data_IF_462807852691
#
_entry.id   IF_462807852691
#
_cell.length_a   1.000
_cell.length_b   1.000
_cell.length_c   1.000
_cell.angle_alpha   90.00
_cell.angle_beta   90.00
_cell.angle_gamma   90.00
#
_symmetry.space_group_name_H-M   'P 1'
#
loop_
_entity.id
_entity.type
_entity.pdbx_description
1 polymer ?
#
# COMPACT_ATOMS: atom_id res chain seq x y z
N UNK A 1 2.95 5.53 18.73
CA UNK A 1 2.75 4.95 17.78
C UNK A 1 3.93 4.47 16.77
N UNK A 2 3.68 2.71 16.98
CA UNK A 2 5.01 1.53 16.67
C UNK A 2 4.54 0.96 15.33
N UNK A 3 5.28 0.98 13.83
CA UNK A 3 5.11 0.26 12.86
C UNK A 3 5.87 -1.01 13.19
N UNK A 4 5.97 -1.81 12.62
CA UNK A 4 6.29 -2.92 12.24
C UNK A 4 6.12 -3.27 10.82
N UNK A 5 7.57 -3.81 10.34
CA UNK A 5 7.44 -4.41 8.88
C UNK A 5 7.09 -5.97 8.82
N UNK A 6 5.96 -6.39 8.34
CA UNK A 6 5.83 -8.02 8.18
C UNK A 6 6.28 -8.63 7.03
N UNK A 7 5.90 -7.73 5.68
CA UNK A 7 6.63 -8.34 4.81
C UNK A 7 6.69 -7.50 3.59
N UNK A 8 7.57 -7.51 2.45
CA UNK A 8 7.25 -7.10 1.22
C UNK A 8 7.65 -7.49 0.14
N UNK A 9 6.90 -7.40 -0.76
CA UNK A 9 6.64 -8.17 -2.04
C UNK A 9 7.26 -7.22 -3.14
N UNK A 10 7.38 -7.85 -4.29
CA UNK A 10 7.95 -6.80 -4.97
C UNK A 10 7.45 -7.44 -6.78
N UNK A 11 6.81 -6.81 -7.28
CA UNK A 11 5.80 -6.73 -8.28
C UNK A 11 5.99 -6.12 -9.53
N UNK A 12 7.39 -6.00 -9.55
CA UNK A 12 7.79 -5.62 -11.18
C UNK A 12 7.58 -3.83 -10.47
N UNK A 13 6.67 -3.78 -11.19
CA UNK A 13 6.46 -2.03 -11.26
C UNK A 13 5.86 -1.39 -10.35
N UNK A 14 5.50 -2.04 -9.05
CA UNK A 14 5.54 -1.89 -7.48
C UNK A 14 5.95 -2.54 -6.68
N UNK A 15 6.21 -1.96 -5.10
CA UNK A 15 5.76 -2.87 -4.42
C UNK A 15 4.67 -2.91 -3.40
N UNK A 16 4.90 -3.89 -2.51
CA UNK A 16 3.46 -4.50 -1.56
C UNK A 16 4.29 -4.75 -0.24
N UNK A 17 4.16 -3.36 0.73
CA UNK A 17 4.46 -3.36 1.97
C UNK A 17 3.64 -4.06 2.78
N UNK A 18 3.62 -5.29 3.74
CA UNK A 18 2.74 -4.89 4.96
C UNK A 18 3.16 -5.14 6.34
N UNK A 19 2.43 -3.67 6.99
CA UNK A 19 2.67 -3.05 7.89
C UNK A 19 1.66 -3.41 9.13
N UNK A 20 2.67 -3.46 10.40
CA UNK A 20 1.35 -3.33 11.71
C UNK A 20 1.71 -2.58 12.35
N UNK A 21 1.01 -1.75 12.26
CA UNK A 21 0.37 -1.02 13.24
C UNK A 21 0.01 -0.64 14.90
N UNK A 22 0.66 -0.37 15.72
CA UNK A 22 0.61 -0.40 17.28
C UNK A 22 0.44 0.99 17.84
N UNK A 23 -1.21 1.17 18.35
CA UNK A 23 -1.40 1.95 19.35
C UNK A 23 -0.32 1.92 20.48
N UNK A 24 0.53 2.98 20.28
CA UNK A 24 0.90 3.10 21.93
C UNK A 24 0.56 3.60 23.36
N UNK A 25 -0.82 4.08 23.09
CA UNK A 25 -1.60 4.58 23.92
C UNK A 25 -2.64 3.27 24.65
N UNK A 26 -2.71 2.73 23.60
CA UNK A 26 -4.46 1.32 23.61
C UNK A 26 -3.40 0.52 22.86
N UNK A 27 -2.93 -0.34 23.64
CA UNK A 27 -2.26 -1.57 23.63
C UNK A 27 -3.24 -2.81 22.65
N UNK A 28 -4.10 -2.65 22.53
CA UNK A 28 -4.68 -3.73 21.95
C UNK A 28 -5.42 -3.39 20.55
N UNK A 29 -5.38 -1.94 20.40
CA UNK A 29 -5.52 -1.55 19.04
C UNK A 29 -4.60 -1.67 17.89
N UNK A 30 -3.86 -2.57 17.65
CA UNK A 30 -3.38 -3.10 16.30
C UNK A 30 -4.30 -3.10 15.15
N UNK A 31 -3.23 -2.25 14.02
CA UNK A 31 -3.96 -2.12 12.62
C UNK A 31 -3.01 -3.16 11.68
N UNK A 32 -3.50 -3.69 11.21
CA UNK A 32 -2.68 -3.85 9.51
C UNK A 32 -2.42 -3.18 8.42
N UNK A 33 -1.59 -2.33 7.55
CA UNK A 33 -1.58 -1.58 6.75
C UNK A 33 -1.46 -1.96 5.39
N UNK A 34 -1.48 -2.12 4.36
CA UNK A 34 -0.76 -2.60 2.95
C UNK A 34 -0.41 -1.52 2.33
N UNK A 35 0.83 -0.94 2.10
CA UNK A 35 1.27 -0.42 1.35
C UNK A 35 1.55 -0.29 0.03
N UNK A 36 0.57 0.62 -0.94
CA UNK A 36 1.06 -0.03 -2.51
C UNK A 36 2.15 0.95 -2.44
N UNK A 37 3.35 0.90 -3.02
CA UNK A 37 4.22 2.20 -3.20
C UNK A 37 5.02 1.71 -5.49
N UNK A 38 3.93 2.36 -6.13
CA UNK A 38 4.62 1.91 -7.58
C UNK A 38 5.80 3.02 -7.41
N UNK A 39 6.49 2.31 -8.18
CA UNK A 39 7.90 2.63 -8.69
C UNK A 39 8.57 3.06 -10.04
N UNK A 40 7.68 2.89 -10.59
CA UNK A 40 8.11 2.97 -11.94
C UNK A 40 7.58 4.73 -12.86
N UNK A 41 7.20 5.30 -11.67
CA UNK A 41 6.95 6.36 -12.42
C UNK A 41 7.43 7.64 -13.12
N UNK A 42 8.03 7.92 -14.02
CA UNK A 42 8.92 8.90 -14.78
C UNK A 42 9.58 9.99 -14.21
N UNK A 43 10.52 10.64 -14.08
CA UNK A 43 10.59 11.90 -13.62
C UNK A 43 10.13 12.83 -14.80
N UNK A 44 9.78 12.33 -16.10
CA UNK A 44 9.49 13.40 -16.74
C UNK A 44 8.28 12.40 -17.60
N UNK A 45 6.65 12.88 -17.87
CA UNK A 45 6.05 12.22 -18.46
C UNK A 45 5.21 11.19 -17.57
N UNK A 46 4.32 10.57 -17.97
CA UNK A 46 3.43 9.28 -17.55
C UNK A 46 3.94 8.02 -18.07
N UNK A 47 3.95 7.02 -16.59
CA UNK A 47 4.00 5.97 -16.52
C UNK A 47 3.43 4.67 -18.18
N UNK A 48 4.15 4.13 -17.62
CA UNK A 48 3.05 2.40 -18.64
C UNK A 48 1.92 2.60 -18.33
N UNK A 49 0.64 2.66 -19.24
CA UNK A 49 -0.79 2.63 -18.41
C UNK A 49 -0.90 1.23 -17.99
N UNK A 50 -0.66 0.47 -18.82
CA UNK A 50 -0.43 -1.31 -18.41
C UNK A 50 -0.17 -1.64 -17.07
N UNK A 51 1.08 -0.71 -16.57
CA UNK A 51 1.74 -0.87 -15.00
C UNK A 51 0.79 -0.49 -14.49
N UNK A 52 0.39 1.15 -14.58
CA UNK A 52 -0.17 1.89 -13.80
C UNK A 52 -1.68 1.19 -13.40
N UNK A 53 -2.37 0.73 -14.46
CA UNK A 53 -3.83 0.03 -14.49
C UNK A 53 -3.19 -1.25 -13.36
N UNK A 54 -2.91 -2.09 -13.61
CA UNK A 54 -2.11 -3.27 -12.67
C UNK A 54 -2.15 -2.73 -11.45
N UNK A 55 -0.81 -1.92 -10.98
CA UNK A 55 -0.90 -1.75 -9.61
C UNK A 55 -2.70 -1.09 -9.07
N UNK A 56 -3.08 -0.10 -9.74
CA UNK A 56 -4.63 0.29 -9.18
C UNK A 56 -5.74 -0.80 -9.26
N UNK A 57 -5.48 -1.77 -9.60
CA UNK A 57 -6.38 -2.53 -9.34
C UNK A 57 -5.77 -3.60 -8.50
N UNK A 58 -4.68 -3.89 -8.32
CA UNK A 58 -4.10 -4.32 -7.22
C UNK A 58 -4.60 -4.47 -5.83
N UNK A 59 -4.36 -2.62 -5.67
CA UNK A 59 -4.57 -1.76 -4.73
C UNK A 59 -6.48 -1.95 -4.16
N UNK A 60 -7.47 -1.97 -5.28
CA UNK A 60 -8.56 -1.98 -5.09
C UNK A 60 -9.02 -3.29 -4.34
N UNK A 61 -8.35 -4.11 -5.09
CA UNK A 61 -8.81 -5.48 -4.60
C UNK A 61 -8.32 -5.71 -3.24
N UNK A 62 -7.20 -4.91 -2.67
CA UNK A 62 -6.93 -5.09 -1.20
C UNK A 62 -8.01 -4.30 -0.21
N UNK A 63 -8.48 -3.36 -1.19
CA UNK A 63 -9.26 -2.28 -0.58
C UNK A 63 -10.74 -3.23 0.43
N UNK A 64 -11.11 -4.60 -0.82
CA UNK A 64 -12.12 -5.68 -0.57
C UNK A 64 -12.04 -6.11 0.84
N UNK A 65 -11.19 -6.27 1.48
CA UNK A 65 -10.93 -6.71 2.94
C UNK A 65 -10.93 -5.42 3.70
N UNK A 66 -11.47 -4.27 3.47
CA UNK A 66 -11.41 -3.31 3.90
C UNK A 66 -12.46 -2.06 3.25
N UNK A 67 -13.64 -2.56 3.33
CA UNK A 67 -14.12 -1.88 1.80
C UNK A 67 -14.48 0.03 2.94
N UNK A 68 -14.85 -0.15 3.94
CA UNK A 68 -15.11 1.26 4.83
C UNK A 68 -14.54 1.85 4.98
N UNK A 69 -13.14 1.57 5.26
CA UNK A 69 -11.76 2.37 5.20
C UNK A 69 -11.37 3.29 4.34
N UNK A 70 -10.89 4.91 4.12
CA UNK A 70 -10.20 5.39 3.28
C UNK A 70 -9.32 5.24 3.12
N UNK A 71 -8.63 5.03 1.92
CA UNK A 71 -7.45 4.96 1.28
C UNK A 71 -6.56 6.63 1.02
N UNK A 72 -5.64 6.04 1.86
CA UNK A 72 -4.60 7.28 1.74
C UNK A 72 -3.68 6.95 0.30
N UNK A 73 -3.84 8.35 -0.48
CA UNK A 73 -2.75 8.10 -1.60
C UNK A 73 -1.73 9.28 -1.35
N UNK A 74 -0.55 9.48 -1.60
CA UNK A 74 0.53 9.71 -1.57
C UNK A 74 1.70 10.06 -3.12
N UNK A 75 2.68 10.76 -3.70
CA UNK A 75 3.30 10.10 -4.08
C UNK A 75 4.50 11.34 -3.73
#
# INVERSE_FOLDING_TARGET
MQVKTESTESMGAFTVTKFVLKNSQESDATKVVRHFRFTNWPDKGIPDVKEFAHFIRSADKARLESPKSPIVVHC
#
